data_IF_559339639533
#
_entry.id   IF_559339639533
#
_cell.length_a   1.000
_cell.length_b   1.000
_cell.length_c   1.000
_cell.angle_alpha   90.00
_cell.angle_beta   90.00
_cell.angle_gamma   90.00
#
_symmetry.space_group_name_H-M   'P 1'
#
loop_
_entity.id
_entity.type
_entity.pdbx_description
1 polymer ?
#
# COMPACT_ATOMS: atom_id res chain seq x y z
N UNK A 1 -13.79 -3.28 -23.47
CA UNK A 1 -11.92 -2.89 -22.82
C UNK A 1 -11.42 -2.09 -22.93
N UNK A 2 -10.49 -1.76 -23.95
CA UNK A 2 -9.61 -0.60 -24.49
C UNK A 2 -9.94 0.81 -24.80
N UNK A 3 -10.98 0.80 -25.44
CA UNK A 3 -11.77 2.00 -25.94
C UNK A 3 -12.04 2.97 -24.17
N UNK A 4 -12.39 2.20 -22.91
CA UNK A 4 -13.10 2.53 -21.86
C UNK A 4 -11.64 3.26 -21.34
N UNK A 5 -10.32 2.71 -21.52
CA UNK A 5 -8.65 3.28 -20.89
C UNK A 5 -8.28 4.52 -21.59
N UNK A 6 -9.01 4.52 -22.95
CA UNK A 6 -8.26 5.89 -24.12
C UNK A 6 -8.62 7.18 -23.46
N UNK A 7 -9.59 7.26 -22.32
CA UNK A 7 -9.66 8.56 -22.02
C UNK A 7 -8.70 9.01 -20.66
N UNK A 8 -8.32 8.07 -20.20
CA UNK A 8 -7.73 7.99 -18.52
C UNK A 8 -5.85 8.37 -19.06
N UNK A 9 -5.36 7.85 -19.78
CA UNK A 9 -3.96 8.15 -20.18
C UNK A 9 -3.16 9.28 -19.97
N UNK A 10 -4.09 10.56 -20.44
CA UNK A 10 -3.21 11.54 -19.70
C UNK A 10 -3.34 12.17 -18.51
N UNK A 11 -3.82 11.00 -17.21
CA UNK A 11 -3.70 10.79 -15.98
C UNK A 11 -2.42 9.95 -15.89
N UNK A 12 -2.34 8.91 -16.50
CA UNK A 12 -0.96 7.80 -16.30
C UNK A 12 0.33 8.20 -16.43
N UNK A 13 0.21 9.17 -17.62
CA UNK A 13 1.62 10.27 -18.05
C UNK A 13 1.71 11.55 -17.21
N UNK A 14 0.78 12.60 -16.90
CA UNK A 14 0.86 13.49 -16.35
C UNK A 14 1.06 13.21 -14.60
N UNK A 15 0.63 12.29 -14.23
CA UNK A 15 0.21 12.23 -12.76
C UNK A 15 1.65 12.12 -11.97
N UNK A 16 2.14 11.61 -12.48
CA UNK A 16 3.89 11.81 -12.07
C UNK A 16 4.73 12.88 -11.67
N UNK A 17 5.00 13.53 -13.21
CA UNK A 17 5.02 14.82 -13.23
C UNK A 17 4.58 15.81 -11.89
N UNK A 18 3.44 15.90 -12.42
CA UNK A 18 2.30 16.50 -11.21
C UNK A 18 2.35 16.24 -9.73
N UNK A 19 2.81 14.87 -9.57
CA UNK A 19 3.36 15.21 -8.02
C UNK A 19 4.48 15.41 -7.56
N UNK A 20 5.55 15.13 -8.31
CA UNK A 20 6.96 15.52 -8.46
C UNK A 20 6.73 17.13 -8.41
N UNK A 21 6.03 17.98 -9.14
CA UNK A 21 6.19 19.10 -9.47
C UNK A 21 5.49 19.62 -8.05
N UNK A 22 4.79 19.35 -7.56
CA UNK A 22 3.90 19.23 -6.24
C UNK A 22 4.90 19.48 -4.95
N UNK A 23 4.86 18.13 -4.84
CA UNK A 23 6.06 18.04 -3.87
C UNK A 23 7.35 19.16 -3.81
N UNK A 24 8.10 18.85 -5.12
CA UNK A 24 9.17 20.08 -5.07
C UNK A 24 8.68 21.37 -4.77
N UNK A 25 7.76 21.94 -5.33
CA UNK A 25 7.11 23.14 -5.11
C UNK A 25 6.72 23.65 -3.07
N UNK A 26 5.88 22.56 -2.39
CA UNK A 26 5.66 21.87 -1.24
C UNK A 26 7.28 22.13 -0.58
N UNK A 27 8.21 21.66 -0.67
CA UNK A 27 9.56 21.48 0.23
C UNK A 27 10.12 22.71 0.14
N UNK A 28 10.57 23.80 -1.43
CA UNK A 28 10.52 24.54 -1.45
C UNK A 28 9.96 26.02 -0.35
N UNK A 29 8.90 25.78 -0.99
CA UNK A 29 7.97 26.84 0.52
C UNK A 29 7.85 26.23 1.97
N UNK A 30 8.75 25.50 2.18
CA UNK A 30 8.44 24.63 3.52
C UNK A 30 7.45 24.31 4.86
N UNK A 31 6.62 24.15 3.06
CA UNK A 31 5.36 23.30 3.06
C UNK A 31 5.16 21.68 3.71
N UNK A 32 6.38 21.08 3.40
CA UNK A 32 6.05 19.58 3.63
C UNK A 32 7.74 19.62 4.05
N UNK A 33 7.80 17.86 4.86
CA UNK A 33 8.93 17.31 4.69
C UNK A 33 9.43 16.21 4.49
N UNK A 34 8.65 15.73 3.38
CA UNK A 34 8.08 14.55 2.95
C UNK A 34 8.67 14.81 1.37
N UNK A 35 9.98 14.33 0.85
CA UNK A 35 10.01 13.98 -0.21
C UNK A 35 9.93 12.65 -0.90
N UNK A 36 8.38 12.68 -2.02
CA UNK A 36 7.63 11.29 -2.66
C UNK A 36 8.14 11.22 -3.80
N UNK A 37 9.26 10.58 -4.24
CA UNK A 37 9.69 9.84 -5.39
C UNK A 37 9.29 8.64 -5.91
N UNK A 38 8.37 8.36 -4.95
CA UNK A 38 7.73 6.72 -5.15
C UNK A 38 7.14 6.81 -6.60
N UNK A 39 7.07 6.17 -7.39
CA UNK A 39 6.65 5.70 -8.85
C UNK A 39 4.86 5.08 -8.84
N UNK A 40 5.02 4.21 -7.87
CA UNK A 40 3.97 3.39 -7.49
C UNK A 40 3.02 4.07 -6.30
N UNK A 41 3.56 5.23 -6.15
CA UNK A 41 2.25 5.77 -4.57
C UNK A 41 1.59 6.60 -5.45
N UNK A 42 1.72 6.71 -7.02
CA UNK A 42 0.79 7.96 -8.57
C UNK A 42 -0.65 7.02 -8.50
N UNK A 43 -0.51 5.68 -8.22
CA UNK A 43 -1.35 4.84 -8.66
C UNK A 43 -2.74 5.27 -8.03
N UNK A 44 -2.90 5.90 -7.14
CA UNK A 44 -3.92 6.15 -5.92
C UNK A 44 -4.53 7.23 -6.23
N UNK A 45 -4.02 7.84 -6.86
CA UNK A 45 -3.98 9.95 -7.67
C UNK A 45 -4.52 9.22 -9.19
N UNK A 46 -4.02 8.45 -9.65
CA UNK A 46 -4.55 8.31 -10.92
C UNK A 46 -5.91 7.73 -10.86
N UNK A 47 -6.30 6.38 -10.01
CA UNK A 47 -7.78 6.33 -9.40
C UNK A 47 -8.77 7.45 -9.46
N UNK A 48 -8.19 7.96 -8.50
CA UNK A 48 -9.34 9.20 -8.09
C UNK A 48 -9.35 10.17 -8.65
N UNK A 49 -8.18 10.78 -9.88
CA UNK A 49 -8.59 11.72 -10.75
C UNK A 49 -9.70 10.73 -12.33
N UNK A 50 -8.92 9.78 -12.19
CA UNK A 50 -9.79 9.00 -12.93
C UNK A 50 -11.94 8.62 -12.50
N UNK A 51 -11.64 8.55 -11.31
CA UNK A 51 -13.11 8.16 -10.53
C UNK A 51 -14.07 9.83 -10.80
N UNK A 52 -13.29 10.92 -10.12
CA UNK A 52 -13.87 12.06 -10.11
C UNK A 52 -14.09 12.51 -11.66
N UNK A 53 -13.32 12.52 -12.37
CA UNK A 53 -13.03 13.02 -14.13
C UNK A 53 -14.56 11.88 -14.99
N UNK A 54 -15.03 10.64 -14.04
CA UNK A 54 -16.33 10.15 -14.66
C UNK A 54 -16.90 10.57 -14.42
N UNK A 55 -17.19 11.50 -12.89
CA UNK A 55 -18.61 11.36 -11.99
C UNK A 55 -18.75 12.79 -12.67
N UNK A 56 -17.59 13.99 -13.11
CA UNK A 56 -17.68 14.73 -13.23
C UNK A 56 -18.06 15.41 -14.29
N UNK A 57 -17.57 14.53 -15.60
CA UNK A 57 -17.67 14.58 -16.76
C UNK A 57 -15.82 15.72 -17.26
N UNK A 58 -15.52 16.12 -16.22
CA UNK A 58 -14.42 16.92 -16.44
C UNK A 58 -13.17 16.48 -15.88
N UNK A 59 -11.66 16.31 -17.16
CA UNK A 59 -10.49 16.07 -16.75
C UNK A 59 -9.85 16.83 -16.41
N UNK A 60 -10.12 18.60 -15.82
CA UNK A 60 -9.23 19.24 -15.39
C UNK A 60 -9.70 18.76 -13.61
N UNK A 61 -11.39 18.81 -13.42
CA UNK A 61 -11.63 18.29 -11.97
C UNK A 61 -10.75 17.26 -11.32
N UNK A 62 -10.80 15.92 -12.63
CA UNK A 62 -10.09 14.93 -11.64
C UNK A 62 -8.17 15.39 -11.90
N UNK A 63 -7.71 16.25 -11.92
CA UNK A 63 -6.40 16.92 -12.08
C UNK A 63 -6.56 17.49 -10.52
N UNK A 64 -7.50 18.34 -10.65
CA UNK A 64 -7.36 19.43 -9.58
C UNK A 64 -7.63 18.60 -7.91
N UNK A 65 -8.76 17.10 -8.26
CA UNK A 65 -8.86 16.63 -6.63
C UNK A 65 -7.64 15.76 -6.46
N UNK A 66 -7.07 15.19 -7.28
CA UNK A 66 -5.94 14.45 -7.46
C UNK A 66 -4.34 15.39 -6.87
N UNK A 67 -4.36 16.77 -7.33
CA UNK A 67 -3.31 17.78 -6.52
C UNK A 67 -3.72 17.79 -5.25
N UNK A 68 -5.23 18.14 -4.60
CA UNK A 68 -5.55 18.08 -3.47
C UNK A 68 -4.95 16.77 -2.68
N UNK A 69 -5.34 15.44 -3.10
CA UNK A 69 -4.91 14.70 -2.97
C UNK A 69 -3.52 14.04 -2.30
N UNK A 70 -2.61 14.95 -3.08
CA UNK A 70 -0.91 14.88 -3.31
C UNK A 70 -0.74 15.91 -2.02
N UNK A 71 -1.54 17.11 -1.66
CA UNK A 71 -1.11 17.80 -0.72
C UNK A 71 -1.48 17.50 0.33
N UNK A 72 -2.28 16.84 0.84
CA UNK A 72 -2.77 15.89 1.62
C UNK A 72 -2.08 14.95 2.07
N UNK A 73 -1.32 13.73 1.45
CA UNK A 73 -0.87 12.78 1.77
C UNK A 73 0.80 12.67 1.81
N UNK A 74 1.29 13.95 1.50
CA UNK A 74 2.44 14.75 1.76
C UNK A 74 2.05 15.31 3.37
N UNK A 75 1.13 16.05 4.05
CA UNK A 75 1.40 16.29 5.15
C UNK A 75 0.62 15.37 6.04
N UNK A 76 0.17 14.26 5.60
CA UNK A 76 -0.21 13.17 6.53
C UNK A 76 1.26 12.31 6.59
N UNK A 77 2.11 11.98 5.37
CA UNK A 77 3.53 11.76 5.86
C UNK A 77 4.46 12.66 6.94
N UNK A 78 4.44 13.71 6.55
CA UNK A 78 5.25 14.77 8.01
C UNK A 78 4.61 14.32 9.24
N UNK A 79 3.42 14.22 9.32
CA UNK A 79 2.74 13.81 10.40
C UNK A 79 3.29 12.64 11.20
N UNK A 80 3.33 11.26 10.22
CA UNK A 80 3.86 9.74 11.12
C UNK A 80 4.64 9.81 10.99
N UNK A 81 5.47 10.52 9.68
CA UNK A 81 6.67 10.13 9.62
C UNK A 81 8.22 9.37 11.01
N UNK A 82 7.62 9.76 11.75
CA UNK A 82 8.09 9.30 13.25
C UNK A 82 7.68 7.81 13.63
N UNK A 83 6.57 7.68 13.28
CA UNK A 83 6.10 6.80 13.63
C UNK A 83 6.26 5.59 12.97
N UNK A 84 6.59 5.95 11.43
CA UNK A 84 7.01 5.24 10.58
C UNK A 84 8.45 4.50 11.01
N UNK A 85 9.10 5.56 11.36
CA UNK A 85 10.18 5.01 11.72
C UNK A 85 10.26 4.07 12.94
N UNK A 86 9.82 4.44 14.00
CA UNK A 86 10.04 3.81 15.01
C UNK A 86 9.35 2.08 14.88
N UNK A 87 8.66 2.18 13.88
CA UNK A 87 7.92 0.92 13.68
C UNK A 87 8.66 0.26 12.27
N UNK A 88 9.42 0.58 11.65
CA UNK A 88 9.75 -0.25 10.91
C UNK A 88 11.79 -0.29 10.81
N UNK A 89 11.68 0.72 11.96
CA UNK A 89 13.61 1.01 12.18
C UNK A 89 14.07 1.20 11.30
N UNK A 90 13.58 2.21 9.91
CA UNK A 90 14.34 2.68 9.23
C UNK A 90 13.98 4.14 9.25
N UNK A 91 15.48 4.91 9.79
CA UNK A 91 15.27 6.30 10.24
C UNK A 91 14.73 7.17 8.68
N UNK A 92 14.62 8.37 8.95
CA UNK A 92 14.38 9.23 8.01
C UNK A 92 13.02 8.48 6.39
N UNK A 93 12.58 7.60 6.79
CA UNK A 93 11.42 6.91 6.25
C UNK A 93 9.82 6.99 6.64
N UNK A 94 8.97 7.84 5.65
CA UNK A 94 7.25 8.24 5.95
C UNK A 94 6.86 7.55 4.75
N UNK A 95 5.67 7.02 5.30
CA UNK A 95 4.52 6.22 3.99
C UNK A 95 3.10 7.52 3.63
N UNK A 96 3.69 8.25 2.47
CA UNK A 96 2.59 9.31 2.06
C UNK A 96 1.57 8.91 1.36
N UNK A 97 0.45 8.14 1.62
CA UNK A 97 -0.33 6.93 0.90
C UNK A 97 -1.35 7.57 1.69
N UNK A 98 -2.31 7.08 0.55
CA UNK A 98 -4.06 7.61 1.02
C UNK A 98 -4.80 6.03 2.07
N UNK A 99 -3.65 4.84 1.84
CA UNK A 99 -4.25 4.13 2.75
C UNK A 99 -3.51 4.57 4.62
N UNK A 100 -2.49 5.58 4.43
CA UNK A 100 -2.40 5.88 5.46
C UNK A 100 -3.71 7.14 6.27
N UNK A 101 -4.30 7.78 5.19
CA UNK A 101 -5.79 8.11 5.76
C UNK A 101 -6.65 7.53 6.04
N UNK A 102 -6.72 6.46 5.30
CA UNK A 102 -7.79 5.11 5.77
C UNK A 102 -7.40 4.55 7.19
N UNK A 103 -6.41 4.39 7.52
CA UNK A 103 -5.68 4.25 9.23
C UNK A 103 -6.90 5.00 10.26
N UNK A 104 -6.77 6.84 9.63
CA UNK A 104 -7.05 7.40 10.89
C UNK A 104 -8.62 7.30 10.92
N UNK A 105 -9.25 7.13 9.83
CA UNK A 105 -11.03 6.66 9.81
C UNK A 105 -10.74 5.21 10.97
N UNK A 106 -9.99 3.99 10.56
CA UNK A 106 -9.67 3.09 11.42
C UNK A 106 -9.65 2.77 12.75
N UNK A 107 -9.15 3.99 13.07
CA UNK A 107 -8.58 4.50 14.60
C UNK A 107 -9.63 4.00 15.12
N UNK A 108 -10.86 4.87 15.55
CA UNK A 108 -12.00 4.53 16.31
C UNK A 108 -12.28 3.36 16.11
N UNK A 109 -12.54 2.26 14.73
CA UNK A 109 -12.77 1.31 14.99
C UNK A 109 -11.76 0.25 15.72
N UNK A 110 -10.26 0.55 15.42
CA UNK A 110 -9.43 -0.19 16.50
C UNK A 110 -9.20 0.15 18.00
N UNK A 111 -9.85 1.12 18.48
CA UNK A 111 -10.15 1.49 19.54
C UNK A 111 -11.09 0.35 20.37
N UNK A 112 -12.46 0.53 19.47
CA UNK A 112 -13.66 -0.79 19.85
C UNK A 112 -12.98 -1.72 19.44
N UNK A 113 -12.16 -2.52 18.64
CA UNK A 113 -11.63 -3.56 18.74
C UNK A 113 -10.56 -4.18 20.02
N UNK A 114 -9.96 -2.87 20.41
CA UNK A 114 -9.21 -3.28 21.95
C UNK A 114 -9.92 -3.83 23.10
N UNK A 115 -11.10 -3.81 23.00
CA UNK A 115 -11.77 -4.11 24.18
C UNK A 115 -12.20 -5.74 24.10
N UNK A 116 -11.70 -6.18 22.89
CA UNK A 116 -12.20 -7.08 22.65
C UNK A 116 -10.85 -8.34 22.69
N UNK A 117 -10.70 -9.07 23.92
CA UNK A 117 -9.69 -9.94 23.78
C UNK A 117 -8.48 -10.83 22.51
N UNK A 118 -9.85 -10.73 22.04
CA UNK A 118 -9.27 -12.11 20.99
C UNK A 118 -8.31 -11.30 19.70
N UNK A 119 -8.63 -9.84 19.95
CA UNK A 119 -8.18 -9.18 18.56
C UNK A 119 -7.22 -8.07 19.41
N UNK A 120 -6.12 -8.45 20.57
CA UNK A 120 -5.36 -7.93 21.24
C UNK A 120 -4.08 -8.85 21.32
N UNK A 121 -4.55 -9.77 20.10
CA UNK A 121 -3.26 -10.72 20.08
C UNK A 121 -2.74 -10.08 19.07
N UNK A 122 -1.08 -10.63 19.27
CA UNK A 122 -0.42 -10.41 17.55
C UNK A 122 -0.63 -11.66 16.75
N UNK A 123 -1.24 -11.59 16.10
CA UNK A 123 -1.48 -12.40 14.93
C UNK A 123 -0.46 -12.15 13.66
N UNK A 124 0.84 -12.82 13.80
CA UNK A 124 2.06 -12.56 12.60
C UNK A 124 1.87 -14.12 12.03
N UNK A 125 2.69 -14.34 11.14
CA UNK A 125 2.73 -15.97 10.29
C UNK A 125 3.76 -16.42 11.66
N UNK A 126 3.93 -16.09 12.39
CA UNK A 126 5.34 -17.16 13.51
C UNK A 126 4.08 -17.33 14.40
N UNK A 127 2.79 -16.75 14.98
CA UNK A 127 1.62 -16.99 15.75
C UNK A 127 0.88 -18.16 14.86
N UNK A 128 0.70 -17.95 13.68
CA UNK A 128 -0.07 -18.98 12.96
C UNK A 128 1.03 -20.02 12.69
N UNK A 129 2.11 -20.05 12.58
CA UNK A 129 2.69 -21.40 11.96
C UNK A 129 2.40 -22.19 13.88
N UNK A 130 3.20 -21.73 14.87
CA UNK A 130 2.54 -21.99 15.86
C UNK A 130 1.64 -23.09 16.79
N UNK A 131 0.61 -21.90 16.12
CA UNK A 131 -1.07 -23.28 16.55
C UNK A 131 -1.22 -23.45 15.24
N UNK A 132 -0.97 -23.88 14.31
CA UNK A 132 -1.57 -24.52 12.99
C UNK A 132 -0.54 -25.35 12.14
N UNK A 133 0.66 -25.26 12.57
CA UNK A 133 2.18 -25.84 11.83
C UNK A 133 2.05 -25.53 10.64
N UNK A 134 2.26 -26.02 9.50
CA UNK A 134 2.86 -25.84 8.22
C UNK A 134 1.35 -25.01 7.46
N UNK A 135 0.62 -25.43 8.06
CA UNK A 135 -0.91 -24.81 7.67
C UNK A 135 -0.83 -23.36 7.59
N UNK A 136 -0.17 -22.78 8.94
CA UNK A 136 0.05 -21.19 9.30
C UNK A 136 0.98 -20.69 8.05
N UNK A 137 1.81 -21.15 7.43
CA UNK A 137 2.39 -20.24 7.11
C UNK A 137 1.59 -19.78 5.37
N UNK A 138 2.97 -18.45 4.89
CA UNK A 138 1.82 -17.87 4.20
C UNK A 138 1.60 -18.52 3.02
N UNK A 139 2.84 -19.03 2.41
CA UNK A 139 2.81 -19.82 0.80
C UNK A 139 1.45 -20.99 0.76
N UNK A 140 1.58 -21.86 2.03
CA UNK A 140 0.69 -23.32 2.23
C UNK A 140 -1.25 -22.44 2.09
N UNK A 141 -1.32 -21.39 3.07
CA UNK A 141 -2.41 -20.98 2.84
C UNK A 141 -2.67 -19.87 1.64
N UNK A 142 -1.68 -19.54 1.06
CA UNK A 142 -2.21 -19.16 -0.38
C UNK A 142 -2.16 -20.07 -1.24
N UNK A 143 -1.83 -21.28 -1.15
CA UNK A 143 -2.16 -22.67 -1.77
C UNK A 143 -3.19 -23.11 -1.95
N UNK A 144 -4.06 -23.18 -0.67
CA UNK A 144 -5.14 -23.72 -0.29
C UNK A 144 -6.22 -22.94 -1.21
N UNK A 145 -5.68 -21.37 -0.68
CA UNK A 145 -7.00 -20.52 -1.27
C UNK A 145 -7.26 -20.39 -2.90
N UNK A 146 -5.40 -20.37 -3.36
CA UNK A 146 -6.09 -20.26 -4.81
C UNK A 146 -6.68 -22.00 -5.30
N UNK A 147 -6.41 -22.86 -4.30
CA UNK A 147 -6.79 -24.51 -4.74
C UNK A 147 -8.43 -24.25 -4.93
N UNK A 148 -9.35 -23.52 -3.33
CA UNK A 148 -10.24 -23.33 -3.65
C UNK A 148 -10.75 -22.63 -4.18
N UNK A 149 -10.55 -21.04 -4.74
CA UNK A 149 -10.68 -20.32 -5.79
C UNK A 149 -10.75 -20.82 -7.15
N UNK A 150 -9.93 -21.61 -7.59
CA UNK A 150 -9.47 -22.61 -8.80
C UNK A 150 -10.81 -23.32 -9.05
N UNK A 151 -11.00 -24.03 -7.72
CA UNK A 151 -12.28 -25.10 -7.80
C UNK A 151 -13.69 -24.36 -7.88
N UNK A 152 -13.74 -23.76 -7.25
CA UNK A 152 -15.40 -22.92 -7.16
C UNK A 152 -15.44 -22.14 -8.02
N UNK A 153 -14.46 -21.57 -8.71
CA UNK A 153 -14.49 -20.60 -10.15
C UNK A 153 -15.17 -21.57 -11.59
N UNK A 154 -14.73 -23.26 -11.11
CA UNK A 154 -15.12 -24.11 -12.43
C UNK A 154 -13.74 -24.24 -13.42
N UNK A 155 -12.81 -23.95 -13.00
CA UNK A 155 -11.31 -24.17 -13.58
C UNK A 155 -10.86 -25.23 -13.96
N UNK A 156 -11.65 -26.57 -13.39
CA UNK A 156 -11.32 -27.75 -12.97
C UNK A 156 -10.03 -27.73 -12.26
N UNK A 157 -9.65 -29.23 -12.04
CA UNK A 157 -8.88 -29.41 -11.15
C UNK A 157 -6.75 -29.36 -11.47
N UNK A 158 -6.71 -29.26 -12.68
CA UNK A 158 -5.39 -28.77 -13.33
C UNK A 158 -5.47 -27.51 -12.89
N UNK A 159 -6.11 -26.68 -13.73
CA UNK A 159 -5.73 -24.98 -13.61
C UNK A 159 -6.06 -24.64 -12.02
N UNK A 160 -6.87 -25.85 -11.32
CA UNK A 160 -6.98 -24.89 -10.11
C UNK A 160 -5.50 -25.12 -9.36
N UNK A 161 -4.98 -26.67 -9.26
CA UNK A 161 -3.62 -26.51 -9.04
C UNK A 161 -2.65 -25.81 -9.46
N UNK A 162 -2.49 -25.36 -10.87
CA UNK A 162 -1.45 -24.52 -11.43
C UNK A 162 -2.26 -22.83 -10.47
N UNK A 163 -3.28 -22.57 -10.43
CA UNK A 163 -3.47 -21.69 -9.29
C UNK A 163 -2.94 -21.57 -8.25
N UNK A 164 -2.97 -22.59 -7.18
CA UNK A 164 -2.67 -22.59 -6.00
C UNK A 164 -1.02 -22.73 -5.90
N UNK A 165 -0.31 -23.07 -6.78
CA UNK A 165 0.89 -22.99 -6.87
C UNK A 165 1.58 -21.32 -6.95
N UNK A 166 0.31 -21.16 -8.17
CA UNK A 166 0.84 -19.56 -8.64
C UNK A 166 0.96 -18.64 -7.09
N UNK A 167 -0.69 -18.89 -6.41
CA UNK A 167 -1.09 -18.07 -5.11
C UNK A 167 0.20 -18.49 -4.26
N UNK A 168 0.58 -20.01 -4.25
CA UNK A 168 1.20 -20.07 -3.01
C UNK A 168 2.62 -19.28 -3.11
N UNK A 169 3.54 -19.54 -4.23
CA UNK A 169 4.69 -18.86 -4.51
C UNK A 169 4.59 -17.24 -4.48
N UNK A 170 3.49 -16.79 -4.42
CA UNK A 170 3.10 -15.07 -4.53
C UNK A 170 3.28 -14.63 -3.52
N UNK A 171 2.79 -15.35 -2.36
CA UNK A 171 2.55 -15.24 -1.01
C UNK A 171 3.33 -15.45 -0.58
N UNK A 172 4.57 -16.25 -0.80
CA UNK A 172 6.20 -16.52 -0.46
C UNK A 172 7.07 -15.19 -0.92
N UNK A 173 7.68 -15.15 -2.45
CA UNK A 173 8.06 -14.47 -2.53
C UNK A 173 8.51 -12.78 -2.61
N UNK A 174 6.51 -12.11 -2.73
CA UNK A 174 6.10 -10.77 -2.09
C UNK A 174 7.22 -10.44 -1.30
N UNK A 175 6.98 -10.96 0.31
CA UNK A 175 7.20 -10.58 1.72
C UNK A 175 9.03 -10.56 1.27
N UNK A 176 9.22 -11.58 0.76
CA UNK A 176 10.79 -11.94 0.64
C UNK A 176 11.61 -10.79 -0.18
N UNK A 177 11.07 -10.18 -1.38
CA UNK A 177 11.24 -9.28 -2.44
C UNK A 177 11.58 -7.89 -1.80
N UNK A 178 10.01 -7.79 -1.22
CA UNK A 178 9.65 -6.59 -0.54
C UNK A 178 11.18 -6.23 0.61
N UNK A 179 11.28 -6.97 1.45
CA UNK A 179 12.02 -7.31 2.41
C UNK A 179 13.85 -6.86 1.67
N UNK A 180 14.03 -7.57 0.68
CA UNK A 180 15.72 -7.07 -0.20
C UNK A 180 15.60 -5.36 -0.34
N UNK A 181 14.27 -5.29 -1.18
CA UNK A 181 14.05 -3.44 -1.60
C UNK A 181 14.22 -2.62 0.00
N UNK A 182 13.88 -3.28 0.91
CA UNK A 182 13.68 -2.10 2.07
C UNK A 182 15.32 -2.32 2.33
N UNK A 183 15.79 -3.23 2.28
CA UNK A 183 17.33 -3.51 2.97
C UNK A 183 18.24 -2.40 1.81
N UNK A 184 17.95 -2.74 0.82
CA UNK A 184 18.37 -1.88 -0.34
C UNK A 184 18.38 -0.83 -0.30
N UNK A 185 17.08 -0.11 -0.15
CA UNK A 185 17.04 1.35 0.07
C UNK A 185 17.65 2.01 1.21
N UNK A 186 17.71 1.04 2.33
CA UNK A 186 18.09 1.94 3.27
C UNK A 186 19.21 2.77 3.29
N UNK A 187 20.51 2.72 2.95
CA UNK A 187 21.28 3.02 2.55
C UNK A 187 21.53 4.58 1.60
N UNK A 188 20.39 4.30 0.59
CA UNK A 188 20.38 5.10 -0.11
C UNK A 188 19.36 6.32 0.60
N UNK A 189 18.04 5.99 1.66
CA UNK A 189 17.70 6.64 2.35
C UNK A 189 18.56 7.31 3.07
N UNK A 190 19.38 6.83 4.24
CA UNK A 190 20.29 7.22 4.76
C UNK A 190 21.12 8.42 3.65
N UNK A 191 21.70 8.28 2.45
CA UNK A 191 22.34 9.50 1.87
C UNK A 191 21.67 10.11 1.63
N UNK A 192 20.89 10.14 1.12
CA UNK A 192 19.40 11.53 0.96
C UNK A 192 19.09 12.41 1.60
N UNK A 193 18.95 11.34 2.98
CA UNK A 193 18.68 12.10 4.04
C UNK A 193 19.78 13.20 4.76
N UNK A 194 21.19 12.54 4.61
CA UNK A 194 21.83 13.54 5.11
C UNK A 194 22.64 14.65 3.71
N UNK A 195 22.34 14.17 2.29
CA UNK A 195 22.29 15.63 1.94
C UNK A 195 21.37 16.51 1.96
N UNK A 196 20.18 16.15 1.95
CA UNK A 196 19.06 16.70 1.86
C UNK A 196 19.42 17.74 3.61
N UNK A 197 20.02 17.47 4.66
CA UNK A 197 20.20 18.04 6.16
C UNK A 197 21.05 18.79 6.04
N UNK A 198 22.34 19.24 5.14
CA UNK A 198 23.16 19.88 4.59
C UNK A 198 22.82 20.67 3.75
N UNK A 199 21.78 20.55 2.40
CA UNK A 199 21.33 21.69 1.61
C UNK A 199 19.85 22.16 2.34
N UNK A 200 19.31 21.76 3.39
CA UNK A 200 18.31 22.76 3.83
C UNK A 200 18.55 23.11 5.25
N UNK A 201 19.63 23.38 5.32
CA UNK A 201 19.79 24.10 6.91
C UNK A 201 19.61 23.09 8.12
N UNK A 202 20.12 21.81 8.06
CA UNK A 202 19.46 20.53 9.17
C UNK A 202 18.51 20.41 9.25
N UNK A 203 17.30 20.50 8.47
CA UNK A 203 15.79 20.36 8.10
C UNK A 203 15.63 18.66 8.30
N UNK A 204 15.18 18.13 9.01
CA UNK A 204 14.30 16.69 9.18
C UNK A 204 13.41 16.64 7.64
N UNK A 205 14.29 15.91 6.94
CA UNK A 205 13.50 15.22 6.05
C UNK A 205 12.96 13.82 5.88
N UNK A 206 11.89 13.71 5.37
CA UNK A 206 11.81 12.15 5.46
C UNK A 206 11.54 12.18 3.51
N UNK A 207 11.48 10.84 3.36
CA UNK A 207 11.83 9.89 2.05
C UNK A 207 10.29 8.88 2.28
N UNK A 208 9.80 9.21 1.23
CA UNK A 208 8.34 8.62 1.11
C UNK A 208 8.75 7.83 0.31
N UNK A 209 8.68 6.52 0.80
CA UNK A 209 8.10 5.25 0.45
C UNK A 209 6.69 4.44 0.93
N UNK A 210 6.35 3.63 -0.28
CA UNK A 210 5.29 2.98 -0.20
C UNK A 210 5.46 1.23 -0.03
N UNK A 211 5.07 1.26 -0.89
CA UNK A 211 5.54 -0.24 -0.96
C UNK A 211 6.96 -1.41 -0.63
N UNK A 212 7.71 -0.84 -0.81
CA UNK A 212 8.48 -1.93 -0.20
C UNK A 212 8.79 -1.79 1.34
N UNK A 213 8.36 -0.57 2.05
CA UNK A 213 7.87 -0.84 3.51
C UNK A 213 6.92 -1.60 3.83
N UNK A 214 5.87 -1.68 3.57
CA UNK A 214 4.27 -2.10 3.77
C UNK A 214 4.90 -3.75 3.32
N UNK A 215 5.03 -3.75 2.50
CA UNK A 215 4.87 -5.22 1.53
C UNK A 215 6.24 -5.96 1.88
N UNK A 216 6.91 -5.40 3.32
CA UNK A 216 8.06 -6.32 3.89
C UNK A 216 7.91 -6.84 5.25
N UNK A 217 6.63 -6.49 5.63
CA UNK A 217 5.70 -6.71 7.11
C UNK A 217 4.93 -8.18 6.99
N UNK A 218 5.25 -9.39 7.40
CA UNK A 218 4.80 -10.46 7.44
C UNK A 218 3.04 -10.44 8.08
N UNK A 219 2.88 -9.72 8.80
CA UNK A 219 1.31 -8.75 9.50
C UNK A 219 0.76 -8.67 8.22
N UNK A 220 1.15 -8.12 7.27
CA UNK A 220 0.33 -7.68 6.12
C UNK A 220 -0.25 -8.80 5.45
N UNK A 221 0.67 -9.55 5.05
CA UNK A 221 0.18 -11.07 4.61
C UNK A 221 -0.59 -11.53 4.89
N UNK A 222 -0.68 -11.86 6.57
CA UNK A 222 -1.23 -12.66 6.83
C UNK A 222 -2.78 -12.25 6.91
N UNK A 223 -3.22 -10.89 7.08
CA UNK A 223 -4.13 -9.98 6.98
C UNK A 223 -5.05 -10.24 5.56
N UNK A 224 -4.05 -10.18 4.50
CA UNK A 224 -4.25 -9.92 3.06
C UNK A 224 -4.48 -11.90 2.81
N UNK A 225 -4.18 -12.73 3.39
CA UNK A 225 -4.52 -14.22 3.28
C UNK A 225 -6.25 -14.52 3.90
N UNK A 226 -6.45 -13.69 5.74
CA UNK A 226 -7.57 -13.47 6.01
C UNK A 226 -8.71 -13.09 4.94
N UNK A 227 -8.45 -12.46 4.65
CA UNK A 227 -9.20 -11.06 3.78
C UNK A 227 -9.68 -11.52 2.92
N UNK A 228 -9.20 -12.31 2.19
CA UNK A 228 -9.25 -12.31 0.53
C UNK A 228 -10.41 -13.71 1.18
N UNK A 229 -11.17 -14.94 1.86
CA UNK A 229 -12.49 -15.52 2.02
C UNK A 229 -13.22 -14.03 2.54
N UNK A 230 -13.18 -13.45 2.91
CA UNK A 230 -14.45 -12.33 3.83
C UNK A 230 -14.69 -11.80 2.49
N UNK A 231 -13.61 -11.21 1.78
CA UNK A 231 -13.90 -10.52 0.83
C UNK A 231 -14.99 -11.56 -0.62
N UNK A 232 -14.56 -12.64 -0.63
CA UNK A 232 -15.22 -13.21 -1.75
C UNK A 232 -16.53 -13.65 -1.25
N UNK A 233 -16.77 -13.85 0.31
CA UNK A 233 -18.09 -14.40 0.82
C UNK A 233 -19.30 -12.86 0.48
N UNK A 234 -18.36 -11.65 0.89
CA UNK A 234 -18.81 -10.48 0.63
C UNK A 234 -19.29 -9.66 -0.90
N UNK A 235 -18.51 -10.46 -1.58
CA UNK A 235 -19.25 -10.19 -2.97
C UNK A 235 -20.37 -11.07 -3.54
N UNK A 236 -20.34 -12.38 -2.75
CA UNK A 236 -22.10 -13.18 -3.24
C UNK A 236 -22.94 -12.38 -2.66
N UNK A 237 -23.09 -11.19 -1.70
CA UNK A 237 -24.30 -10.57 -1.34
C UNK A 237 -23.94 -9.08 -1.85
N UNK A 238 -23.06 -9.05 -2.63
CA UNK A 238 -23.36 -7.75 -3.59
C UNK A 238 -24.32 -7.09 -4.12
N UNK A 239 -25.31 -6.47 -4.47
CA UNK A 239 -26.05 -6.44 -5.73
C UNK A 239 -25.03 -6.23 -6.70
N UNK A 240 -25.02 -6.46 -8.00
CA UNK A 240 -25.33 -6.29 -9.38
C UNK A 240 -23.31 -6.66 -9.25
N UNK A 241 -23.04 -7.95 -9.07
CA UNK A 241 -22.04 -9.02 -9.53
C UNK A 241 -22.60 -9.58 -10.69
#
# INVERSE_FOLDING_TARGET
>A
GMAAISWAWPFAFLMFPLQLGINIAMLVLNWTKTLNVDMWNVWAKIFTAVMVSYISGSIIAGFVVAAIQIVVELKFGDAIGKRVEEITGIPGVTVPHFMALIAVIMYPLNKILDYIPIFNKEIDADYLKDKIGILGENHVMGAIIGLILGLVSGYGVQRSLVLAVQAGTALLLFPMISKLFAQALSPISDAISETMRKRFNGKEIFIGLDWPIIAGRSELWVAVTLTIPVFLIAAIFLPNN
#
